data_IF_758224573682
#
_entry.id   IF_758224573682
#
_cell.length_a   1.000
_cell.length_b   1.000
_cell.length_c   1.000
_cell.angle_alpha   90.00
_cell.angle_beta   90.00
_cell.angle_gamma   90.00
#
_symmetry.space_group_name_H-M   'P 1'
#
loop_
_entity.id
_entity.type
_entity.pdbx_description
1 polymer ?
#
# COMPACT_ATOMS: atom_id res chain seq x y z
N UNK A 1 14.42 1.43 -41.42
CA UNK A 1 15.02 0.49 -39.78
C UNK A 1 14.39 1.64 -38.05
N UNK A 2 13.26 0.91 -37.56
CA UNK A 2 13.27 1.61 -36.22
C UNK A 2 13.32 0.30 -35.61
N UNK A 3 14.96 1.20 -34.78
CA UNK A 3 15.37 -0.18 -33.49
C UNK A 3 14.47 -0.02 -32.30
N UNK A 4 13.65 -1.78 -32.55
CA UNK A 4 13.40 -1.90 -31.19
C UNK A 4 14.25 -1.77 -30.06
N UNK A 5 14.31 -0.79 -29.02
CA UNK A 5 15.05 -1.09 -28.04
C UNK A 5 14.03 -1.62 -26.48
N UNK A 6 14.21 -3.13 -27.16
CA UNK A 6 13.62 -3.93 -25.78
C UNK A 6 13.96 -4.11 -24.61
N UNK A 7 13.85 -3.24 -23.76
CA UNK A 7 14.54 -3.21 -21.95
C UNK A 7 15.14 -4.23 -21.41
N UNK A 8 16.33 -4.58 -21.32
CA UNK A 8 16.57 -5.97 -20.63
C UNK A 8 15.77 -5.87 -19.36
N UNK A 9 15.05 -7.56 -19.09
CA UNK A 9 14.26 -7.39 -18.28
C UNK A 9 15.00 -7.48 -17.09
N UNK A 10 13.94 -7.28 -15.98
CA UNK A 10 14.59 -7.00 -14.70
C UNK A 10 15.27 -8.31 -13.69
N UNK A 11 16.70 -7.99 -13.87
CA UNK A 11 16.99 -9.39 -13.38
C UNK A 11 17.20 -9.43 -11.96
N UNK A 12 16.69 -8.36 -10.83
CA UNK A 12 16.81 -8.10 -9.82
C UNK A 12 16.17 -8.71 -8.54
N UNK A 13 14.88 -10.00 -9.12
CA UNK A 13 14.82 -10.87 -8.31
C UNK A 13 15.61 -12.06 -8.29
N UNK A 14 16.14 -12.37 -7.92
CA UNK A 14 17.20 -13.62 -7.71
C UNK A 14 15.86 -14.89 -7.56
N UNK A 15 15.26 -15.07 -8.08
CA UNK A 15 14.36 -15.89 -7.98
C UNK A 15 14.54 -17.17 -7.08
N UNK A 16 15.22 -17.54 -6.08
CA UNK A 16 16.02 -18.49 -4.91
C UNK A 16 15.21 -19.16 -4.28
N UNK A 17 13.43 -18.72 -4.25
CA UNK A 17 12.57 -18.83 -3.52
C UNK A 17 11.20 -19.05 -4.01
N UNK A 18 10.05 -19.62 -3.17
CA UNK A 18 9.09 -19.27 -3.67
C UNK A 18 8.16 -18.07 -4.42
N UNK A 19 7.41 -18.25 -5.36
CA UNK A 19 7.35 -16.67 -5.94
C UNK A 19 6.34 -16.50 -4.92
N UNK A 20 5.87 -14.74 -4.16
CA UNK A 20 4.65 -14.20 -4.00
C UNK A 20 5.29 -13.20 -2.83
N UNK A 21 3.82 -12.62 -2.13
CA UNK A 21 4.34 -11.52 -0.86
C UNK A 21 3.51 -11.80 0.24
N UNK A 22 4.54 -11.83 1.49
CA UNK A 22 4.09 -11.67 2.86
C UNK A 22 3.50 -9.71 2.96
N UNK A 23 2.24 -9.94 3.29
CA UNK A 23 2.20 -8.30 3.30
C UNK A 23 1.37 -8.11 5.20
N UNK A 24 2.26 -6.95 6.03
CA UNK A 24 2.46 -7.34 7.41
C UNK A 24 2.00 -6.45 7.67
N UNK A 25 0.25 -6.07 8.45
CA UNK A 25 0.19 -5.18 9.01
C UNK A 25 -1.17 -5.53 9.48
N UNK A 26 -2.26 -4.54 9.99
CA UNK A 26 -3.62 -4.51 11.56
C UNK A 26 -4.68 -4.70 10.04
N UNK A 27 -5.31 -5.86 10.17
CA UNK A 27 -6.32 -5.88 10.14
C UNK A 27 -7.26 -4.80 10.62
N UNK A 28 -8.10 -4.15 10.00
CA UNK A 28 -9.44 -3.09 10.30
C UNK A 28 -10.72 -3.61 9.61
N UNK A 29 -11.59 -2.75 10.71
CA UNK A 29 -12.96 -2.56 10.21
C UNK A 29 -13.27 -0.78 9.90
N UNK A 30 -13.57 -0.91 8.72
CA UNK A 30 -14.07 0.35 8.13
C UNK A 30 -15.86 0.47 8.88
N UNK A 31 -15.98 1.32 9.05
CA UNK A 31 -17.09 1.85 9.15
C UNK A 31 -17.85 3.17 8.72
N UNK A 32 -18.45 3.40 7.77
CA UNK A 32 -18.89 4.08 7.24
C UNK A 32 -20.02 4.88 7.08
N UNK A 33 -20.98 5.88 6.98
CA UNK A 33 -22.50 6.04 6.28
C UNK A 33 -22.29 5.34 5.51
N UNK A 34 -24.09 5.51 4.83
CA UNK A 34 -24.31 4.95 3.78
C UNK A 34 -24.37 6.63 2.98
N UNK A 35 -24.10 6.24 1.41
CA UNK A 35 -24.20 7.80 0.50
C UNK A 35 -23.00 8.69 1.09
N UNK A 36 -23.88 9.91 1.28
CA UNK A 36 -22.89 10.57 1.23
C UNK A 36 -23.09 11.48 3.06
N UNK A 37 -24.54 10.60 3.94
CA UNK A 37 -24.82 10.67 5.27
C UNK A 37 -23.80 11.12 5.82
N UNK A 38 -23.87 11.86 6.95
CA UNK A 38 -22.77 12.14 8.37
C UNK A 38 -23.06 10.79 8.97
N UNK A 39 -21.85 11.09 9.77
CA UNK A 39 -21.88 9.19 10.60
C UNK A 39 -23.05 10.24 11.86
N UNK A 40 -23.37 8.45 12.27
CA UNK A 40 -24.53 8.85 13.08
C UNK A 40 -25.73 9.74 12.39
N UNK A 41 -26.26 10.10 11.37
CA UNK A 41 -27.10 10.68 10.47
C UNK A 41 -27.49 9.17 10.26
N UNK A 42 -27.79 8.27 9.81
CA UNK A 42 -28.33 6.72 9.62
C UNK A 42 -28.42 6.28 11.11
N UNK A 43 -28.86 5.36 10.91
CA UNK A 43 -29.00 4.41 11.99
C UNK A 43 -28.38 3.45 11.48
N UNK A 44 -27.93 2.91 10.64
CA UNK A 44 -27.02 1.74 9.82
C UNK A 44 -25.47 2.59 9.67
N UNK A 45 -25.01 1.58 9.69
CA UNK A 45 -23.23 1.86 8.95
C UNK A 45 -23.10 0.71 7.95
N UNK A 46 -22.48 0.62 6.80
CA UNK A 46 -21.70 -0.31 6.43
C UNK A 46 -20.35 -0.68 6.62
N UNK A 47 -19.94 -1.47 6.72
CA UNK A 47 -19.05 -2.36 7.57
C UNK A 47 -18.13 -3.27 6.22
N UNK A 48 -16.72 -2.62 6.03
CA UNK A 48 -16.28 -2.99 4.70
C UNK A 48 -14.62 -3.33 5.83
N UNK A 49 -14.17 -4.46 5.24
CA UNK A 49 -12.92 -5.06 6.05
C UNK A 49 -11.71 -4.37 5.45
N UNK A 50 -10.67 -3.75 5.58
CA UNK A 50 -9.10 -3.17 5.40
C UNK A 50 -8.15 -3.68 5.84
N UNK A 51 -7.26 -2.69 5.87
CA UNK A 51 -6.69 -2.15 6.38
C UNK A 51 -4.93 -2.22 5.12
N UNK A 52 -4.05 -1.78 5.53
CA UNK A 52 -3.46 -1.06 3.55
C UNK A 52 -2.57 -2.39 3.20
N UNK A 53 -2.09 -3.20 4.20
CA UNK A 53 -1.20 -4.26 3.72
C UNK A 53 -2.01 -5.25 3.14
N UNK A 54 -3.30 -5.46 3.59
CA UNK A 54 -4.27 -6.47 3.50
C UNK A 54 -5.10 -6.17 2.13
N UNK A 55 -4.93 -4.69 1.86
CA UNK A 55 -5.28 -4.34 0.45
C UNK A 55 -4.43 -4.75 -0.48
N UNK A 56 -3.53 -4.41 -0.45
CA UNK A 56 -2.00 -4.86 -0.93
C UNK A 56 -2.78 -6.49 -1.63
N UNK A 57 -2.54 -7.16 -0.38
CA UNK A 57 -2.32 -8.93 -0.27
C UNK A 57 -3.91 -9.18 -1.19
N UNK A 58 -4.80 -8.83 -1.40
CA UNK A 58 -6.16 -9.03 -2.05
C UNK A 58 -6.40 -8.36 -3.83
N UNK A 59 -5.19 -6.99 -3.71
CA UNK A 59 -5.13 -6.99 -5.04
C UNK A 59 -3.87 -7.81 -5.72
N UNK A 60 -3.06 -7.94 -4.57
CA UNK A 60 -2.25 -9.16 -5.71
C UNK A 60 -2.81 -10.67 -5.47
N UNK A 61 -3.48 -11.13 -4.73
CA UNK A 61 -4.47 -12.44 -4.81
C UNK A 61 -5.25 -12.30 -6.59
N UNK A 62 -6.04 -10.94 -6.67
CA UNK A 62 -6.88 -10.60 -7.92
C UNK A 62 -5.98 -10.62 -9.26
N UNK A 63 -4.70 -10.75 -9.03
CA UNK A 63 -3.65 -10.40 -10.17
C UNK A 63 -3.03 -11.86 -10.36
N UNK A 64 -3.30 -12.94 -10.03
CA UNK A 64 -3.14 -14.36 -9.79
C UNK A 64 -1.51 -14.20 -8.92
N UNK A 65 -1.03 -13.34 -7.77
CA UNK A 65 -0.14 -13.83 -6.80
C UNK A 65 -0.31 -14.69 -5.73
N UNK A 66 0.44 -15.29 -5.23
CA UNK A 66 0.66 -15.55 -3.94
C UNK A 66 0.74 -15.07 -3.19
N UNK A 67 -0.34 -14.12 -2.23
CA UNK A 67 -0.42 -13.38 -1.46
C UNK A 67 -0.30 -13.87 0.08
N UNK A 68 0.15 -13.73 1.17
CA UNK A 68 -0.46 -14.12 2.02
C UNK A 68 -0.09 -12.82 3.28
N UNK A 69 -1.41 -12.85 4.01
CA UNK A 69 -1.23 -11.49 5.37
C UNK A 69 -0.52 -12.20 6.66
N UNK A 70 0.05 -11.41 7.32
CA UNK A 70 1.11 -11.44 8.41
C UNK A 70 0.23 -10.54 9.50
N UNK A 71 -0.80 -10.94 10.46
CA UNK A 71 -1.34 -10.22 11.50
C UNK A 71 -1.60 -10.52 12.76
N UNK A 72 -2.49 -9.97 13.86
CA UNK A 72 -3.21 -10.70 14.84
C UNK A 72 -4.31 -9.85 14.45
N UNK A 73 -5.47 -10.71 14.82
CA UNK A 73 -6.95 -10.29 15.12
C UNK A 73 -7.55 -10.91 16.38
N UNK A 74 -8.18 -10.30 17.18
CA UNK A 74 -8.97 -10.86 18.48
C UNK A 74 -9.63 -11.99 17.97
N UNK A 75 -9.65 -12.99 18.91
CA UNK A 75 -10.30 -14.17 19.12
C UNK A 75 -11.92 -14.16 19.24
N UNK A 76 -12.23 -13.21 18.38
CA UNK A 76 -13.61 -13.20 18.42
C UNK A 76 -14.70 -13.73 17.24
N UNK A 77 -15.99 -13.06 16.81
CA UNK A 77 -16.69 -13.78 15.35
C UNK A 77 -16.00 -12.29 14.28
N UNK A 78 -15.75 -10.99 15.14
CA UNK A 78 -14.91 -9.96 14.16
C UNK A 78 -14.17 -10.50 13.61
N UNK A 79 -13.08 -11.12 14.20
CA UNK A 79 -11.53 -12.01 13.83
C UNK A 79 -11.81 -12.25 12.68
N UNK A 80 -12.71 -13.54 13.17
CA UNK A 80 -12.88 -15.06 12.20
C UNK A 80 -13.54 -14.33 10.79
N UNK A 81 -14.52 -13.03 11.06
CA UNK A 81 -15.19 -12.78 10.00
C UNK A 81 -14.08 -11.82 8.65
N UNK A 82 -13.22 -11.04 9.24
CA UNK A 82 -12.15 -10.52 8.84
C UNK A 82 -10.87 -11.72 8.17
N UNK A 83 -10.47 -12.96 8.52
CA UNK A 83 -9.92 -13.98 8.04
C UNK A 83 -10.70 -14.85 7.11
N UNK A 84 -11.86 -14.66 7.44
CA UNK A 84 -12.96 -15.39 6.22
C UNK A 84 -13.17 -14.58 5.15
N UNK A 85 -12.91 -13.28 5.13
CA UNK A 85 -13.22 -11.99 3.59
C UNK A 85 -11.97 -12.12 3.10
N UNK A 86 -10.78 -12.37 3.65
CA UNK A 86 -9.42 -12.62 2.97
C UNK A 86 -9.15 -13.68 2.65
N UNK A 87 -9.40 -14.95 3.28
CA UNK A 87 -9.80 -16.33 2.28
C UNK A 87 -10.93 -16.31 1.10
N UNK A 88 -11.63 -15.62 0.99
CA UNK A 88 -12.82 -15.42 0.07
C UNK A 88 -12.29 -14.86 -0.99
N UNK A 89 -11.13 -13.81 -1.07
CA UNK A 89 -10.14 -13.34 -1.91
C UNK A 89 -8.87 -14.03 -2.05
N UNK A 90 -8.92 -15.21 -1.68
CA UNK A 90 -7.82 -16.35 -2.32
C UNK A 90 -6.15 -15.82 -1.26
N UNK A 91 -6.48 -15.00 -0.61
CA UNK A 91 -5.16 -14.57 0.81
C UNK A 91 -5.22 -15.71 1.24
N UNK A 92 -4.52 -15.87 1.54
CA UNK A 92 -3.27 -17.21 2.77
C UNK A 92 -3.64 -16.24 3.96
N UNK A 93 -3.91 -16.93 5.30
CA UNK A 93 -3.94 -16.55 6.55
C UNK A 93 -3.06 -17.18 7.13
N UNK A 94 -2.45 -18.03 6.98
CA UNK A 94 -1.66 -18.72 7.77
C UNK A 94 -0.87 -18.34 8.63
N UNK A 95 -0.12 -17.22 8.72
CA UNK A 95 0.29 -16.00 9.65
C UNK A 95 -0.87 -15.49 10.30
N UNK A 96 -1.89 -14.97 10.49
CA UNK A 96 -3.02 -14.64 10.68
C UNK A 96 -3.06 -15.46 12.66
N UNK A 97 -2.44 -14.96 13.31
CA UNK A 97 -2.74 -15.08 14.71
C UNK A 97 -4.17 -14.33 15.68
N UNK A 98 -4.12 -15.32 16.84
CA UNK A 98 -5.29 -14.45 17.50
C UNK A 98 -4.61 -13.95 18.53
N UNK A 99 -5.19 -12.97 19.21
CA UNK A 99 -4.60 -12.42 20.47
C UNK A 99 -5.86 -11.73 21.12
N UNK A 100 -4.93 -11.31 22.32
CA UNK A 100 -6.11 -10.64 23.56
C UNK A 100 -5.84 -9.27 22.52
N UNK A 101 -7.56 -8.26 23.11
CA UNK A 101 -7.62 -7.38 22.29
C UNK A 101 -9.04 -7.19 21.75
N UNK A 102 -9.35 -6.08 20.88
CA UNK A 102 -10.06 -5.91 20.21
C UNK A 102 -9.78 -5.46 18.55
N UNK A 103 -10.76 -5.53 17.69
CA UNK A 103 -10.31 -5.27 16.25
C UNK A 103 -10.04 -3.66 16.38
N UNK A 104 -9.42 -3.52 15.30
CA UNK A 104 -9.10 -1.89 15.09
C UNK A 104 -10.35 -1.43 14.07
N UNK A 105 -10.42 -0.34 14.38
CA UNK A 105 -11.66 0.58 13.88
C UNK A 105 -11.41 1.42 12.99
N UNK A 106 -11.72 2.07 12.11
CA UNK A 106 -11.88 3.71 11.66
C UNK A 106 -13.61 3.82 10.81
N UNK A 107 -13.36 5.21 11.12
CA UNK A 107 -14.89 5.59 10.44
C UNK A 107 -14.61 6.49 9.46
N UNK A 108 -15.23 6.27 8.40
CA UNK A 108 -15.45 7.29 7.42
C UNK A 108 -16.58 8.48 7.01
N UNK A 109 -16.37 9.24 6.89
CA UNK A 109 -17.64 9.76 6.62
C UNK A 109 -17.09 10.40 5.29
N UNK A 110 -18.02 10.11 3.79
CA UNK A 110 -17.46 10.51 2.49
C UNK A 110 -17.71 12.21 2.74
N UNK A 111 -16.81 12.50 1.73
CA UNK A 111 -17.11 13.96 1.53
C UNK A 111 -18.59 14.18 0.39
N UNK A 112 -18.86 14.84 0.48
CA UNK A 112 -19.40 15.69 -0.71
C UNK A 112 -19.74 16.89 -1.07
N UNK A 113 -19.53 17.94 -2.35
CA UNK A 113 -19.46 19.01 -2.50
C UNK A 113 -18.61 19.66 -1.92
N UNK A 114 -18.53 20.33 -1.29
CA UNK A 114 -17.64 21.53 -0.60
C UNK A 114 -17.41 20.58 0.80
N UNK A 115 -17.64 19.65 1.56
CA UNK A 115 -17.70 19.41 2.24
C UNK A 115 -16.34 17.88 1.95
N UNK A 116 -15.16 17.78 2.83
CA UNK A 116 -14.51 16.94 2.44
C UNK A 116 -14.37 15.84 3.32
N UNK A 117 -13.87 14.55 3.05
CA UNK A 117 -13.75 13.23 3.62
C UNK A 117 -13.08 13.63 4.86
N UNK A 118 -13.66 12.66 5.82
CA UNK A 118 -13.46 12.36 7.19
C UNK A 118 -12.93 11.37 7.88
N UNK A 119 -11.68 11.37 8.15
CA UNK A 119 -10.98 9.64 8.50
C UNK A 119 -11.00 9.94 10.27
N UNK A 120 -11.71 8.72 11.35
CA UNK A 120 -11.73 8.72 12.57
C UNK A 120 -11.01 7.45 12.70
N UNK A 121 -9.81 7.57 13.49
CA UNK A 121 -9.20 6.56 14.08
C UNK A 121 -9.78 5.71 15.66
N UNK A 122 -10.12 4.93 15.90
CA UNK A 122 -10.32 3.97 16.97
C UNK A 122 -9.95 2.59 16.41
N UNK A 123 -8.47 2.94 16.47
CA UNK A 123 -7.47 1.02 16.94
C UNK A 123 -6.23 0.88 17.75
N UNK A 124 -6.63 2.25 19.04
CA UNK A 124 -5.29 2.10 20.28
C UNK A 124 -6.30 0.64 20.62
N UNK A 125 -5.38 -0.56 21.30
CA UNK A 125 -5.61 -1.54 22.29
C UNK A 125 -5.75 -2.38 21.53
N UNK A 126 -5.50 -2.25 20.31
CA UNK A 126 -6.23 -3.42 19.17
C UNK A 126 -5.55 -4.85 19.48
N UNK A 127 -5.95 -5.75 19.22
CA UNK A 127 -5.12 -6.92 19.54
C UNK A 127 -3.46 -7.45 18.87
N UNK A 128 -3.66 -6.44 17.14
CA UNK A 128 -2.76 -6.21 17.12
C UNK A 128 -1.31 -5.10 17.30
N UNK A 129 -2.04 -3.70 17.86
CA UNK A 129 -1.18 -3.54 18.66
C UNK A 129 -0.64 -3.82 19.91
N UNK A 130 -1.06 -4.72 20.48
CA UNK A 130 -0.94 -5.28 21.76
C UNK A 130 -0.07 -6.62 21.79
N UNK A 131 0.30 -7.10 20.41
CA UNK A 131 0.61 -8.23 19.90
C UNK A 131 2.52 -8.16 20.27
N UNK A 132 2.92 -9.27 20.80
CA UNK A 132 4.27 -8.80 21.46
C UNK A 132 4.97 -9.63 19.78
N UNK A 133 6.37 -8.49 19.83
CA UNK A 133 7.40 -8.58 18.23
C UNK A 133 7.35 -10.02 17.80
N UNK A 134 7.95 -10.74 18.59
CA UNK A 134 8.18 -12.52 18.72
C UNK A 134 6.85 -12.96 18.11
N UNK A 135 5.81 -13.19 18.07
CA UNK A 135 5.04 -13.72 18.49
C UNK A 135 4.17 -14.32 16.45
N UNK A 136 5.24 -13.52 15.61
CA UNK A 136 5.32 -13.91 13.58
C UNK A 136 6.80 -14.85 13.42
N UNK A 137 6.55 -16.28 13.46
CA UNK A 137 7.96 -17.19 12.77
C UNK A 137 8.10 -16.30 11.83
N UNK A 138 9.06 -15.36 11.39
CA UNK A 138 9.48 -14.87 9.84
C UNK A 138 10.28 -16.02 9.04
N UNK A 139 11.14 -16.72 9.95
CA UNK A 139 11.56 -17.59 9.47
C UNK A 139 10.71 -18.77 8.24
N UNK A 140 9.94 -19.11 9.29
CA UNK A 140 9.16 -19.99 8.61
C UNK A 140 8.02 -18.96 7.06
N UNK A 141 7.44 -17.96 7.53
CA UNK A 141 6.96 -17.09 6.59
C UNK A 141 7.95 -16.77 5.65
N UNK A 142 9.04 -16.64 5.56
CA UNK A 142 9.68 -16.46 4.20
C UNK A 142 10.28 -17.95 3.56
N UNK A 143 10.38 -18.60 4.38
CA UNK A 143 10.22 -19.73 3.04
C UNK A 143 9.19 -20.11 2.26
N UNK A 144 7.98 -19.53 2.79
CA UNK A 144 6.91 -19.45 1.33
C UNK A 144 6.38 -18.53 0.46
N UNK A 145 7.88 -17.25 0.38
CA UNK A 145 7.36 -15.97 -0.41
C UNK A 145 8.86 -15.35 -0.36
N UNK A 146 8.81 -14.81 -1.41
CA UNK A 146 10.13 -14.03 -2.14
C UNK A 146 10.44 -12.93 -1.60
N UNK A 147 9.02 -12.13 -1.22
CA UNK A 147 8.79 -10.55 -0.85
C UNK A 147 8.11 -10.12 0.42
N UNK A 148 8.63 -9.41 0.93
CA UNK A 148 7.76 -8.52 2.43
C UNK A 148 7.19 -6.86 1.91
N UNK A 149 5.68 -6.86 2.12
CA UNK A 149 5.15 -5.86 1.76
C UNK A 149 5.03 -5.24 3.36
N UNK A 150 5.11 -3.98 4.06
CA UNK A 150 5.04 -3.26 5.09
C UNK A 150 4.76 -1.67 4.36
N UNK A 151 3.55 -0.91 5.25
CA UNK A 151 3.33 0.36 5.27
C UNK A 151 4.04 0.70 6.72
N UNK A 152 3.88 2.28 6.88
CA UNK A 152 4.23 2.98 7.80
C UNK A 152 3.05 3.21 8.46
N UNK A 153 2.23 2.78 8.19
CA UNK A 153 1.04 2.99 9.26
C UNK A 153 0.84 2.01 10.31
N UNK A 154 1.60 0.14 9.83
CA UNK A 154 1.89 -0.28 10.75
C UNK A 154 2.76 0.09 11.65
N UNK A 155 4.42 0.38 11.60
CA UNK A 155 4.99 0.90 12.96
C UNK A 155 4.09 2.12 13.61
N UNK A 156 3.16 2.51 12.92
CA UNK A 156 2.78 4.05 13.74
C UNK A 156 1.76 3.52 14.77
N UNK A 157 0.95 2.45 14.61
CA UNK A 157 0.13 2.06 15.76
C UNK A 157 0.35 2.31 17.05
N UNK A 158 1.43 1.95 17.42
CA UNK A 158 2.41 1.85 18.63
C UNK A 158 3.93 1.21 18.66
N UNK A 159 4.15 1.08 19.94
CA UNK A 159 5.59 1.07 20.23
C UNK A 159 6.03 -0.82 20.19
N UNK A 160 4.98 -1.46 20.13
CA UNK A 160 5.04 -2.88 19.83
C UNK A 160 5.31 -3.65 18.24
N UNK A 161 4.09 -2.74 17.76
CA UNK A 161 3.38 -3.09 16.21
C UNK A 161 5.12 -1.74 15.81
N UNK A 162 5.95 -0.84 15.88
CA UNK A 162 6.72 -0.82 15.62
C UNK A 162 8.35 -1.69 15.89
N UNK A 163 8.76 -1.93 16.66
CA UNK A 163 9.37 -3.11 16.76
C UNK A 163 8.91 -4.02 15.70
N UNK A 164 7.73 -4.61 15.65
CA UNK A 164 7.72 -5.53 15.23
C UNK A 164 8.27 -5.64 13.28
N UNK A 165 7.44 -4.03 13.20
CA UNK A 165 8.05 -3.79 11.65
C UNK A 165 9.64 -3.89 11.57
N UNK A 166 10.12 -3.61 11.96
CA UNK A 166 11.53 -3.57 12.46
C UNK A 166 12.39 -5.18 12.21
N UNK A 167 11.37 -5.53 13.24
CA UNK A 167 12.20 -7.12 13.01
C UNK A 167 11.64 -7.93 11.85
N UNK A 168 10.25 -7.47 11.23
CA UNK A 168 10.14 -8.45 9.85
C UNK A 168 10.76 -7.56 8.77
N UNK A 169 11.51 -6.49 8.67
CA UNK A 169 12.40 -6.06 7.47
C UNK A 169 13.83 -6.23 7.48
N UNK A 170 14.11 -6.27 8.93
CA UNK A 170 15.36 -6.95 9.11
C UNK A 170 15.78 -8.44 9.06
N UNK A 171 14.48 -9.28 9.18
CA UNK A 171 14.67 -10.25 8.84
C UNK A 171 14.67 -11.04 7.42
N UNK A 172 13.33 -10.33 6.73
CA UNK A 172 13.35 -10.05 5.31
C UNK A 172 14.92 -9.67 4.52
N UNK A 173 14.91 -8.88 5.02
CA UNK A 173 17.08 -8.66 4.39
C UNK A 173 17.80 -9.97 4.72
N UNK A 174 18.04 -10.13 5.86
CA UNK A 174 18.74 -11.24 6.68
C UNK A 174 18.45 -12.74 5.84
N UNK A 175 16.96 -13.06 5.14
CA UNK A 175 17.14 -14.15 4.60
C UNK A 175 16.86 -13.26 2.23
N UNK A 176 17.57 -12.36 1.92
CA UNK A 176 17.40 -11.51 0.87
C UNK A 176 16.51 -11.81 0.17
N UNK A 177 15.29 -11.55 1.06
CA UNK A 177 13.83 -11.25 0.61
C UNK A 177 13.66 -9.97 0.01
N UNK A 178 12.84 -9.50 -0.93
CA UNK A 178 12.54 -8.66 -1.45
C UNK A 178 12.08 -7.44 -0.79
N UNK A 179 12.26 -5.73 0.18
CA UNK A 179 11.31 -5.50 0.92
C UNK A 179 10.57 -4.42 0.36
N UNK A 180 9.16 -4.15 0.20
CA UNK A 180 8.68 -3.04 -0.58
C UNK A 180 8.32 -2.41 0.66
N UNK A 181 8.55 -0.77 0.79
CA UNK A 181 7.74 -0.12 1.66
C UNK A 181 6.88 0.85 1.57
N UNK A 182 6.13 1.53 2.01
CA UNK A 182 4.82 2.41 1.72
C UNK A 182 5.07 2.94 2.77
N UNK A 183 5.50 4.61 2.73
CA UNK A 183 5.73 5.95 3.82
C UNK A 183 3.83 5.67 4.81
N UNK A 184 3.48 5.74 3.88
CA UNK A 184 2.40 6.15 4.44
C UNK A 184 2.03 6.77 5.54
N UNK A 185 2.16 7.98 5.98
CA UNK A 185 2.70 8.40 6.75
C UNK A 185 1.28 8.90 7.72
N UNK A 186 1.19 8.56 8.89
CA UNK A 186 0.12 9.09 9.71
C UNK A 186 0.05 9.79 10.80
N UNK A 187 0.45 11.25 10.40
CA UNK A 187 0.86 11.98 12.03
C UNK A 187 0.24 12.01 13.42
N UNK A 188 -1.19 11.74 13.25
CA UNK A 188 -2.12 11.07 14.55
C UNK A 188 -1.85 9.81 14.92
N UNK A 189 -1.31 9.27 14.47
CA UNK A 189 -1.22 7.60 14.88
C UNK A 189 0.44 8.12 15.55
N UNK A 190 1.60 8.48 14.72
CA UNK A 190 2.71 8.34 15.38
C UNK A 190 2.79 9.60 17.00
N UNK A 191 1.60 10.79 16.90
CA UNK A 191 1.76 11.45 17.88
C UNK A 191 0.85 11.27 19.30
N UNK A 192 0.25 9.86 19.26
CA UNK A 192 -0.37 9.06 19.98
C UNK A 192 0.45 8.66 21.25
N UNK A 193 1.61 7.99 20.39
CA UNK A 193 2.63 7.63 21.31
C UNK A 193 3.98 8.23 21.48
N UNK A 194 3.56 8.89 20.80
CA UNK A 194 5.19 10.07 20.62
C UNK A 194 6.57 9.13 20.17
N UNK A 195 5.83 8.38 19.57
CA UNK A 195 6.51 7.85 18.35
C UNK A 195 7.67 8.62 17.35
N UNK A 196 8.91 8.41 17.68
CA UNK A 196 9.97 8.80 16.84
C UNK A 196 10.20 8.08 15.35
N UNK A 197 8.98 8.85 14.83
CA UNK A 197 8.81 8.50 13.09
C UNK A 197 9.47 8.37 12.23
N UNK A 198 10.74 9.30 11.91
CA UNK A 198 11.76 9.88 11.38
C UNK A 198 12.94 8.48 11.98
N UNK A 199 13.35 8.35 12.75
CA UNK A 199 13.99 7.31 13.39
C UNK A 199 13.78 5.71 12.45
N UNK A 200 12.59 5.67 12.89
CA UNK A 200 11.91 4.01 12.86
C UNK A 200 11.52 4.19 11.12
N UNK A 201 11.34 5.04 10.65
CA UNK A 201 10.87 5.22 9.20
C UNK A 201 12.23 5.05 8.47
N UNK A 202 13.22 5.83 8.71
CA UNK A 202 14.39 5.72 8.01
C UNK A 202 15.34 4.19 8.29
N UNK A 203 14.63 3.41 9.54
CA UNK A 203 15.56 2.13 9.67
C UNK A 203 14.81 1.07 8.57
N UNK A 204 13.34 1.17 8.18
CA UNK A 204 12.57 0.55 7.57
C UNK A 204 13.19 0.56 6.04
N UNK A 205 13.33 2.15 5.72
CA UNK A 205 13.98 2.27 4.41
C UNK A 205 15.25 1.74 3.98
N UNK A 206 15.69 1.97 4.76
CA UNK A 206 17.14 1.24 4.75
C UNK A 206 17.12 -0.32 4.83
N UNK A 207 16.48 -0.98 4.78
CA UNK A 207 16.47 -2.36 4.70
C UNK A 207 15.42 -2.43 3.42
N UNK A 208 14.98 -1.05 2.27
CA UNK A 208 13.50 -1.78 1.94
C UNK A 208 14.42 -1.11 0.13
N UNK A 209 14.01 -2.51 -1.08
CA UNK A 209 14.31 -2.62 -2.05
C UNK A 209 13.30 -1.26 -2.73
N UNK A 210 12.55 -1.09 -2.78
CA UNK A 210 11.61 -0.26 -3.15
C UNK A 210 10.64 0.62 -2.24
N UNK A 211 10.63 1.97 -2.51
CA UNK A 211 9.76 2.41 -1.48
C UNK A 211 8.44 3.18 -2.31
N UNK A 212 7.39 3.38 -1.68
CA UNK A 212 6.52 4.35 -2.00
C UNK A 212 6.54 5.60 -0.80
N UNK A 213 6.39 6.31 -1.59
CA UNK A 213 6.71 7.85 -1.10
C UNK A 213 6.32 8.73 -1.95
N UNK A 214 5.54 10.25 -0.85
CA UNK A 214 5.52 11.35 -1.81
C UNK A 214 6.71 11.85 -1.03
N UNK A 215 6.95 13.50 -2.18
CA UNK A 215 8.04 14.30 -1.25
C UNK A 215 8.69 14.43 -0.28
N UNK A 216 7.67 15.09 0.66
CA UNK A 216 7.10 15.53 2.22
C UNK A 216 7.34 13.82 3.39
N UNK A 217 7.75 12.57 2.64
CA UNK A 217 7.71 11.38 3.11
C UNK A 217 9.29 11.72 3.09
N UNK A 218 10.11 12.01 2.48
CA UNK A 218 11.68 11.64 1.80
C UNK A 218 11.94 12.72 2.60
N UNK A 219 11.32 13.85 2.40
CA UNK A 219 11.80 15.11 3.63
C UNK A 219 12.03 14.90 5.06
N UNK A 220 10.83 14.25 5.60
CA UNK A 220 11.07 13.56 6.76
C UNK A 220 11.94 12.36 7.14
N UNK A 221 12.16 11.56 6.35
CA UNK A 221 12.84 10.20 6.54
C UNK A 221 14.34 11.28 6.41
N UNK A 222 14.82 11.83 5.39
CA UNK A 222 16.42 12.63 5.17
C UNK A 222 16.27 13.65 5.99
N UNK A 223 15.29 14.20 6.83
CA UNK A 223 15.80 15.30 8.17
C UNK A 223 15.46 16.99 7.05
N UNK A 224 15.82 16.85 5.94
CA UNK A 224 15.70 17.76 4.79
C UNK A 224 14.47 18.90 4.39
N UNK A 225 14.22 19.61 4.43
CA UNK A 225 13.20 20.40 3.42
C UNK A 225 13.66 20.82 1.93
N UNK A 226 12.60 20.51 1.48
CA UNK A 226 12.66 21.09 -0.40
C UNK A 226 11.76 21.93 -1.12
N UNK A 227 11.02 22.35 0.29
CA UNK A 227 10.27 23.63 0.16
C UNK A 227 10.76 24.59 -0.93
N UNK A 228 11.81 25.54 -0.70
CA UNK A 228 12.34 26.35 -1.78
C UNK A 228 12.26 26.14 -2.85
N UNK A 229 12.72 24.91 -3.20
CA UNK A 229 12.63 24.04 -4.13
C UNK A 229 11.30 24.84 -5.79
N UNK A 230 11.44 25.06 -6.98
CA UNK A 230 10.28 24.61 -7.88
C UNK A 230 9.43 23.62 -7.62
N UNK A 231 8.62 23.62 -7.60
CA UNK A 231 6.82 22.07 -7.14
C UNK A 231 7.59 21.02 -8.03
N UNK A 232 7.99 21.35 -8.79
CA UNK A 232 7.92 20.26 -10.41
C UNK A 232 9.55 19.28 -10.37
N UNK A 233 10.37 20.10 -9.37
CA UNK A 233 11.73 19.87 -9.00
C UNK A 233 11.98 18.95 -8.02
N UNK A 234 10.82 18.84 -6.90
CA UNK A 234 10.67 18.91 -5.53
C UNK A 234 11.31 17.11 -5.31
N UNK A 235 10.05 16.54 -6.25
CA UNK A 235 10.19 15.06 -6.11
C UNK A 235 11.45 14.19 -6.51
N UNK A 236 11.91 14.64 -7.93
CA UNK A 236 12.93 14.20 -8.34
C UNK A 236 14.42 14.74 -7.36
N UNK A 237 14.52 15.67 -7.18
CA UNK A 237 15.37 15.87 -6.51
C UNK A 237 15.34 15.07 -4.85
N UNK A 238 14.20 15.07 -4.04
CA UNK A 238 14.10 14.11 -2.68
C UNK A 238 14.61 13.05 -2.98
N UNK A 239 13.95 12.38 -4.39
CA UNK A 239 13.83 10.78 -4.67
C UNK A 239 15.42 10.70 -5.10
N UNK A 240 16.05 11.51 -5.25
CA UNK A 240 17.63 11.27 -5.90
C UNK A 240 18.32 11.28 -4.96
N UNK A 241 18.00 11.98 -3.70
CA UNK A 241 19.29 12.44 -2.13
C UNK A 241 18.54 10.87 -1.81
N UNK A 242 17.31 10.28 -1.40
CA UNK A 242 16.61 8.82 -0.92
C UNK A 242 17.40 7.79 -1.84
N UNK A 243 17.47 7.81 -2.82
CA UNK A 243 18.16 6.89 -3.72
C UNK A 243 19.77 7.02 -3.12
N UNK A 244 20.34 7.59 -3.11
CA UNK A 244 21.77 8.26 -2.55
C UNK A 244 22.39 7.72 -0.82
N UNK A 245 21.27 7.84 -0.33
CA UNK A 245 21.48 7.84 1.22
C UNK A 245 21.47 6.00 1.88
N UNK A 246 20.10 5.80 0.84
CA UNK A 246 19.77 4.44 0.86
C UNK A 246 20.33 3.41 0.21
N UNK A 247 21.26 2.75 0.18
CA UNK A 247 22.19 1.95 -1.21
C UNK A 247 21.27 0.23 -1.33
N UNK A 248 20.42 0.25 -0.77
CA UNK A 248 19.91 -1.06 -1.08
C UNK A 248 18.46 -0.46 -1.48
N UNK A 249 17.91 1.10 -1.65
CA UNK A 249 17.05 1.10 -2.46
C UNK A 249 17.01 1.63 -3.61
N UNK A 250 16.49 0.51 -4.56
CA UNK A 250 16.50 0.68 -6.00
C UNK A 250 15.79 1.38 -6.64
N UNK A 251 14.30 1.68 -6.39
CA UNK A 251 12.97 2.46 -6.80
C UNK A 251 12.15 3.04 -5.45
N UNK A 252 11.57 4.43 -6.12
CA UNK A 252 11.03 4.88 -5.12
C UNK A 252 10.10 5.36 -6.54
N UNK A 253 8.42 5.26 -5.76
CA UNK A 253 7.44 5.42 -6.60
C UNK A 253 6.16 5.98 -6.04
N UNK A 254 5.27 6.87 -6.46
CA UNK A 254 4.31 7.58 -6.49
C UNK A 254 3.33 7.75 -6.87
N UNK A 255 2.00 8.14 -6.57
CA UNK A 255 1.14 8.88 -7.32
C UNK A 255 0.98 10.19 -7.18
N UNK A 256 0.86 11.04 -8.13
CA UNK A 256 0.44 12.05 -8.10
C UNK A 256 -0.98 13.19 -8.66
N UNK A 257 -1.60 13.26 -7.40
CA UNK A 257 -3.11 13.64 -7.39
C UNK A 257 -3.29 14.75 -7.82
N UNK A 258 -4.02 15.35 -8.53
CA UNK A 258 -4.72 16.98 -8.86
C UNK A 258 -6.28 16.83 -8.38
N UNK A 259 -6.64 17.36 -7.43
CA UNK A 259 -7.90 17.33 -6.79
C UNK A 259 -8.46 18.75 -7.85
N UNK A 260 -9.57 17.93 -8.01
CA UNK A 260 -10.99 19.09 -8.94
C UNK A 260 -11.92 19.47 -8.29
N UNK A 261 -12.17 18.09 -8.19
CA UNK A 261 -13.74 18.56 -6.30
C UNK A 261 -13.58 16.98 -5.55
N UNK A 262 -14.33 17.00 -4.95
CA UNK A 262 -14.42 15.51 -3.61
C UNK A 262 -14.49 14.72 -4.43
N UNK A 263 -15.16 14.15 -5.97
CA UNK A 263 -15.61 12.87 -6.92
C UNK A 263 -15.05 13.43 -7.84
N UNK A 264 -14.12 14.20 -8.19
CA UNK A 264 -13.47 13.62 -9.45
C UNK A 264 -11.86 15.00 -9.31
N UNK A 265 -10.92 14.21 -9.88
CA UNK A 265 -9.60 14.57 -10.06
C UNK A 265 -8.24 13.67 -11.21
N UNK A 266 -7.59 14.40 -11.21
CA UNK A 266 -6.57 14.01 -12.26
C UNK A 266 -5.51 12.79 -11.68
N UNK A 267 -5.43 11.37 -11.68
CA UNK A 267 -4.05 10.54 -11.52
C UNK A 267 -3.03 10.23 -12.21
N UNK A 268 -1.80 10.74 -12.25
CA UNK A 268 -0.42 10.73 -12.69
C UNK A 268 0.56 9.79 -11.77
N UNK A 269 1.43 9.13 -12.58
CA UNK A 269 2.04 8.27 -11.29
C UNK A 269 3.68 8.50 -11.51
N UNK A 270 4.92 8.56 -10.83
CA UNK A 270 6.16 9.01 -11.04
C UNK A 270 7.33 7.68 -10.42
N UNK A 271 7.77 7.21 -11.49
CA UNK A 271 8.92 6.21 -10.78
C UNK A 271 10.13 6.83 -10.62
N UNK A 272 11.30 6.63 -9.42
CA UNK A 272 12.36 7.37 -9.85
C UNK A 272 13.34 6.17 -9.76
N UNK A 273 14.51 5.78 -10.27
CA UNK A 273 15.09 4.81 -9.83
C UNK A 273 16.67 5.83 -9.89
N UNK A 274 17.64 4.55 -10.56
CA UNK A 274 19.44 4.76 -10.53
C UNK A 274 19.66 5.42 -12.05
N UNK A 275 18.57 4.74 -13.11
CA UNK A 275 18.52 5.06 -14.44
C UNK A 275 17.32 6.26 -14.86
N UNK A 276 16.96 6.88 -13.61
CA UNK A 276 16.58 8.46 -14.04
C UNK A 276 15.16 8.37 -13.58
N UNK A 277 14.10 9.40 -13.87
CA UNK A 277 12.74 9.44 -13.45
C UNK A 277 11.55 9.03 -14.75
N UNK A 278 10.71 8.55 -14.44
CA UNK A 278 9.86 8.13 -15.35
C UNK A 278 8.39 9.08 -15.05
N UNK A 279 7.55 9.06 -15.76
CA UNK A 279 6.31 9.46 -15.62
C UNK A 279 5.21 8.77 -16.38
N UNK A 280 4.19 8.15 -15.88
CA UNK A 280 2.84 7.98 -17.08
C UNK A 280 2.25 9.28 -17.10
N UNK A 281 1.06 8.70 -18.12
CA UNK A 281 0.29 9.09 -19.05
C UNK A 281 -0.83 9.67 -17.74
N UNK A 282 -1.72 10.67 -17.59
CA UNK A 282 -2.86 11.20 -16.84
C UNK A 282 -4.02 10.68 -16.73
N UNK A 283 -4.64 10.03 -15.85
CA UNK A 283 -6.25 9.94 -16.05
C UNK A 283 -7.18 10.94 -15.55
N UNK A 284 -7.65 11.14 -16.31
CA UNK A 284 -9.25 11.87 -15.70
C UNK A 284 -10.25 11.22 -14.99
N UNK A 285 -10.35 10.86 -13.76
CA UNK A 285 -11.29 10.41 -12.80
C UNK A 285 -12.21 10.93 -12.59
N UNK A 286 -13.48 10.89 -12.77
CA UNK A 286 -15.03 11.47 -12.50
C UNK A 286 -15.81 10.35 -12.03
N UNK A 287 -16.92 10.99 -11.02
CA UNK A 287 -17.72 10.04 -10.35
C UNK A 287 -17.01 8.91 -9.23
N UNK A 288 -16.04 9.17 -8.56
CA UNK A 288 -15.45 8.76 -7.60
C UNK A 288 -16.17 8.02 -6.27
N UNK A 289 -16.34 6.61 -6.38
CA UNK A 289 -17.30 5.47 -5.89
C UNK A 289 -16.82 5.38 -4.39
N UNK A 290 -15.51 5.09 -4.71
CA UNK A 290 -14.61 4.93 -3.22
C UNK A 290 -13.16 5.21 -3.58
N UNK A 291 -12.32 5.74 -3.02
CA UNK A 291 -10.87 6.60 -3.26
C UNK A 291 -10.42 5.41 -2.09
N UNK A 292 -10.42 5.09 -1.47
CA UNK A 292 -9.68 4.16 0.26
C UNK A 292 -9.24 3.05 -0.61
N UNK A 293 -8.06 2.90 -0.26
CA UNK A 293 -7.17 1.00 -0.89
C UNK A 293 -7.00 1.96 -2.51
N UNK A 294 -6.97 3.27 -3.17
CA UNK A 294 -6.27 3.38 -4.48
C UNK A 294 -5.13 3.49 -4.87
N UNK A 295 -4.37 3.85 -3.28
CA UNK A 295 -2.69 3.79 -2.84
C UNK A 295 -2.53 2.15 -3.05
N UNK A 296 -2.97 1.43 -2.25
CA UNK A 296 -2.70 0.11 -2.23
C UNK A 296 -3.00 -0.97 -3.28
N UNK A 297 -3.86 -0.10 -4.04
CA UNK A 297 -4.30 -1.10 -5.73
C UNK A 297 -3.00 -0.52 -6.25
N UNK A 298 -2.53 0.71 -6.09
CA UNK A 298 -0.91 1.29 -7.25
C UNK A 298 0.44 0.53 -6.88
N UNK A 299 0.10 -0.11 -5.35
CA UNK A 299 1.73 -0.54 -4.71
C UNK A 299 0.97 -1.79 -5.36
N UNK A 300 0.32 -2.90 -5.32
CA UNK A 300 0.05 -4.29 -5.75
C UNK A 300 0.60 -4.14 -7.20
N UNK A 301 -0.46 -2.95 -7.82
CA UNK A 301 0.31 -3.11 -9.45
C UNK A 301 1.46 -3.26 -9.50
N UNK A 302 2.30 -2.40 -8.78
CA UNK A 302 3.64 -1.86 -9.27
C UNK A 302 4.66 -3.39 -9.19
N UNK A 303 4.16 -3.57 -7.30
CA UNK A 303 4.28 -5.29 -6.99
C UNK A 303 4.32 -6.15 -8.13
N UNK A 304 3.31 -6.54 -8.73
CA UNK A 304 3.07 -7.43 -9.64
C UNK A 304 3.75 -7.14 -11.07
N UNK A 305 4.37 -5.62 -11.37
CA UNK A 305 4.79 -5.48 -12.58
C UNK A 305 6.60 -5.98 -12.87
N UNK A 306 7.18 -5.56 -11.11
CA UNK A 306 8.34 -6.50 -10.46
C UNK A 306 8.46 -8.17 -10.41
N UNK A 307 7.10 -8.83 -9.99
CA UNK A 307 7.34 -10.16 -9.93
C UNK A 307 6.99 -10.69 -11.16
N UNK A 308 6.67 -10.06 -12.01
CA UNK A 308 6.37 -10.34 -13.72
C UNK A 308 7.61 -9.93 -14.38
N UNK A 309 8.37 -8.91 -14.37
CA UNK A 309 9.74 -8.75 -15.23
C UNK A 309 9.50 -7.64 -16.08
N UNK A 310 8.33 -6.95 -15.70
CA UNK A 310 7.82 -6.12 -16.61
C UNK A 310 8.96 -4.83 -16.82
N UNK A 311 8.91 -4.13 -17.76
CA UNK A 311 10.03 -2.55 -17.76
C UNK A 311 9.15 -1.63 -16.95
N UNK A 312 10.26 -0.58 -16.22
CA UNK A 312 10.09 0.39 -14.95
C UNK A 312 8.65 1.41 -15.81
N UNK A 313 8.84 1.65 -16.77
CA UNK A 313 7.60 2.15 -17.38
C UNK A 313 5.97 1.35 -17.78
N UNK A 314 6.51 -0.09 -17.98
CA UNK A 314 5.40 -0.68 -18.17
C UNK A 314 4.35 -1.15 -16.68
N UNK A 315 5.36 -1.15 -15.64
CA UNK A 315 5.09 -1.89 -14.32
C UNK A 315 4.46 -0.46 -14.32
N UNK A 316 4.80 0.96 -14.16
CA UNK A 316 4.51 2.14 -13.40
C UNK A 316 2.89 2.21 -13.91
N UNK A 317 2.91 2.26 -15.43
CA UNK A 317 1.63 2.43 -16.01
C UNK A 317 0.86 0.96 -15.68
N UNK A 318 0.73 0.09 -14.90
CA UNK A 318 -0.22 -0.78 -14.89
C UNK A 318 -0.38 -0.83 -13.17
N UNK A 319 0.65 -0.08 -12.26
CA UNK A 319 -0.08 0.33 -11.15
C UNK A 319 -0.75 1.46 -10.98
N UNK A 320 -0.76 2.55 -12.10
CA UNK A 320 -1.54 3.28 -12.16
C UNK A 320 -3.04 3.42 -12.25
N UNK A 321 -3.19 2.02 -13.78
CA UNK A 321 -4.33 1.64 -14.37
C UNK A 321 -5.04 1.11 -12.91
N UNK A 322 -4.35 0.49 -12.31
CA UNK A 322 -4.92 -0.38 -11.34
C UNK A 322 -5.82 0.28 -9.99
N UNK A 323 -4.90 1.52 -9.76
CA UNK A 323 -5.36 2.59 -8.72
C UNK A 323 -6.69 3.52 -9.50
N UNK A 324 -6.79 3.69 -10.60
CA UNK A 324 -8.13 3.95 -11.25
C UNK A 324 -9.09 3.28 -11.39
N UNK A 325 -8.76 2.13 -11.71
CA UNK A 325 -9.89 1.09 -11.48
C UNK A 325 -10.22 0.81 -10.16
N UNK A 326 -9.55 1.05 -9.33
CA UNK A 326 -10.25 1.04 -8.07
C UNK A 326 -10.81 2.08 -7.64
N UNK A 327 -11.02 3.31 -7.87
CA UNK A 327 -12.22 4.40 -7.87
C UNK A 327 -13.65 3.88 -8.16
N UNK A 328 -13.95 3.26 -8.77
CA UNK A 328 -15.03 2.43 -9.00
C UNK A 328 -15.30 1.02 -8.49
N UNK A 329 -14.82 1.46 -7.32
CA UNK A 329 -15.33 -0.24 -6.55
C UNK A 329 -15.73 -0.10 -5.10
N UNK A 330 -16.74 0.35 -4.28
CA UNK A 330 -16.78 0.25 -3.03
C UNK A 330 -15.75 -0.60 -2.02
N UNK A 331 -15.59 -0.49 -0.91
CA UNK A 331 -14.87 -0.88 0.22
C UNK A 331 -13.38 -0.61 -0.40
N UNK A 332 -12.48 -1.21 0.49
CA UNK A 332 -11.20 -0.54 0.64
C UNK A 332 -10.37 -1.94 -0.24
N UNK A 333 -10.93 -2.60 -0.66
CA UNK A 333 -9.97 -4.10 -1.87
C UNK A 333 -10.54 -3.82 -2.70
N UNK A 334 -8.88 -3.43 -3.76
CA UNK A 334 -9.08 -3.86 -5.51
C UNK A 334 -9.67 -5.10 -5.77
N UNK A 335 -10.79 -5.51 -6.33
CA UNK A 335 -11.04 -6.13 -6.71
C UNK A 335 -10.59 -6.75 -8.26
N UNK A 336 -10.34 -5.78 -9.26
CA UNK A 336 -9.93 -5.38 -10.33
C UNK A 336 -9.19 -7.11 -10.96
N UNK A 337 -9.10 -7.44 -11.99
CA UNK A 337 -8.09 -8.07 -12.45
C UNK A 337 -6.96 -7.83 -13.53
N UNK A 338 -6.06 -8.28 -13.91
CA UNK A 338 -4.98 -8.41 -14.89
C UNK A 338 -5.37 -7.85 -15.97
N UNK A 339 -6.39 -8.40 -16.13
CA UNK A 339 -7.11 -8.22 -17.79
C UNK A 339 -7.93 -6.91 -17.74
N UNK A 340 -8.32 -6.77 -16.59
CA UNK A 340 -9.00 -5.45 -16.35
C UNK A 340 -8.24 -4.02 -16.57
N UNK A 341 -7.47 -4.10 -15.67
CA UNK A 341 -5.88 -3.35 -15.72
C UNK A 341 -5.52 -3.15 -17.07
N UNK A 342 -5.25 -4.43 -17.70
CA UNK A 342 -4.74 -4.51 -19.25
C UNK A 342 -5.44 -3.94 -20.59
N UNK A 343 -7.68 -4.09 -20.40
CA UNK A 343 -8.32 -3.04 -20.87
C UNK A 343 -8.41 -1.84 -20.84
N UNK A 344 -8.03 -1.27 -19.44
CA UNK A 344 -7.79 0.09 -19.33
C UNK A 344 -6.70 0.54 -19.97
N UNK A 345 -5.19 0.07 -20.00
CA UNK A 345 -4.03 0.22 -21.07
C UNK A 345 -4.43 0.05 -22.26
N UNK A 346 -5.07 -0.68 -23.08
CA UNK A 346 -5.32 -0.47 -24.12
C UNK A 346 -6.66 0.15 -24.33
N UNK A 347 -6.81 1.09 -23.60
CA UNK A 347 -7.76 2.13 -23.98
C UNK A 347 -9.26 1.46 -24.74
N UNK A 348 -9.63 0.20 -24.53
CA UNK A 348 -10.54 -0.85 -25.11
C UNK A 348 -11.84 -0.23 -24.91
N UNK A 349 -11.99 0.68 -24.63
CA UNK A 349 -13.69 1.82 -24.49
C UNK A 349 -14.42 1.14 -23.59
N UNK A 350 -15.75 2.03 -23.43
CA UNK A 350 -17.03 1.76 -22.72
C UNK A 350 -18.13 0.77 -22.67
N UNK A 351 -17.93 -0.33 -23.85
CA UNK A 351 -18.89 -0.69 -24.19
C UNK A 351 -19.27 -2.13 -23.29
N UNK A 352 -20.26 -2.66 -23.28
CA UNK A 352 -20.69 -3.84 -22.29
C UNK A 352 -20.13 -4.89 -23.05
N UNK A 353 -19.22 -5.62 -22.12
CA UNK A 353 -18.39 -6.75 -22.29
C UNK A 353 -19.69 -8.25 -21.92
N UNK A 354 -19.55 -8.63 -23.40
CA UNK A 354 -20.09 -9.87 -23.17
C UNK A 354 -19.77 -11.33 -23.15
#
# INVERSE_FOLDING_TARGET
MKGNTEGQPLADLQKTGPAGFACFGELLLRLSAPGNELLLQSGSLNVHIGGAEANVAVSLAQFGHKALVASVVPDSPLGKACVGELRRHGVRTDAVHTGPGRMGLYFLTVGAGHRPSEVLYDRADSAFAQAVPELLDWPEIFKQVSGLHVSGVTPAVGPRAAEAALRAVRMARAQQRFVSFDCNYRAKLWQRWQGDARSILREIVAESDLLFAEERDMALILGRDFQAMPAQERFQASAAETLAAFPNLKRIATTVRTQKSVDEHDLAAKLMSRDGLITTRTYSIGRIIDRIGSGDAFAAGVLHGIETGLSDQATLDFGLAAACLKHSIPGDFNLSTVADVHNLLQDAGFTVRR
#
